data_IF_143465502824
#
_entry.id   IF_143465502824
#
_cell.length_a   1.000
_cell.length_b   1.000
_cell.length_c   1.000
_cell.angle_alpha   90.00
_cell.angle_beta   90.00
_cell.angle_gamma   90.00
#
_symmetry.space_group_name_H-M   'P 1'
#
loop_
_entity.id
_entity.type
_entity.pdbx_description
1 polymer ?
#
# COMPACT_ATOMS: atom_id res chain seq x y z
N UNK A 1 -20.43 12.03 18.11
CA UNK A 1 -19.57 11.28 18.93
C UNK A 1 -19.04 10.19 18.46
N UNK A 2 -17.71 10.21 17.23
CA UNK A 2 -17.99 9.17 16.57
C UNK A 2 -16.55 8.03 17.33
N UNK A 3 -16.56 6.26 17.87
CA UNK A 3 -15.86 5.76 18.72
C UNK A 3 -14.47 5.97 17.93
N UNK A 4 -13.08 6.14 18.23
CA UNK A 4 -11.71 6.30 17.72
C UNK A 4 -11.25 5.01 16.91
N UNK A 5 -11.48 3.90 16.87
CA UNK A 5 -11.61 2.55 16.59
C UNK A 5 -12.02 2.10 15.49
N UNK A 6 -12.85 2.49 14.95
CA UNK A 6 -13.34 2.40 13.70
C UNK A 6 -12.54 2.49 12.31
N UNK A 7 -11.90 1.52 11.66
CA UNK A 7 -11.33 1.88 10.36
C UNK A 7 -12.36 1.80 9.63
N UNK A 8 -12.45 2.65 9.08
CA UNK A 8 -13.61 2.57 7.56
C UNK A 8 -13.27 2.48 6.51
N UNK A 9 -12.57 1.10 6.66
CA UNK A 9 -12.05 0.33 5.04
C UNK A 9 -13.44 0.19 4.68
N UNK A 10 -13.62 -0.16 3.34
CA UNK A 10 -14.80 -0.91 2.73
C UNK A 10 -14.74 -2.38 2.50
N UNK A 11 -13.76 -2.70 3.19
CA UNK A 11 -13.40 -4.47 3.53
C UNK A 11 -13.06 -4.82 4.77
N UNK A 12 -13.83 -5.30 5.00
CA UNK A 12 -13.72 -6.76 6.31
C UNK A 12 -11.91 -6.95 7.00
N UNK A 13 -11.10 -5.77 7.91
CA UNK A 13 -9.62 -6.52 7.99
C UNK A 13 -10.14 -7.59 8.53
N UNK A 14 -10.94 -8.92 8.46
CA UNK A 14 -10.54 -10.21 9.15
C UNK A 14 -10.45 -11.54 7.61
N UNK A 15 -10.50 -10.27 6.61
CA UNK A 15 -10.14 -11.35 5.34
C UNK A 15 -8.82 -10.99 5.04
N UNK A 16 -8.23 -12.16 4.63
CA UNK A 16 -6.99 -11.91 4.00
C UNK A 16 -6.45 -11.02 2.58
N UNK A 17 -5.85 -9.96 2.53
CA UNK A 17 -5.71 -8.97 1.66
C UNK A 17 -5.54 -8.92 0.41
N UNK A 18 -4.94 -10.51 0.29
CA UNK A 18 -4.82 -11.18 -1.11
C UNK A 18 -6.09 -12.26 -1.57
N UNK A 19 -6.81 -12.00 -0.74
CA UNK A 19 -8.65 -12.69 -1.48
C UNK A 19 -9.22 -11.98 -1.48
N UNK A 20 -9.36 -10.64 -1.41
CA UNK A 20 -10.31 -9.17 -1.32
C UNK A 20 -9.16 -8.12 -1.41
N UNK A 21 -8.35 -7.68 -1.81
CA UNK A 21 -7.12 -6.22 -2.16
C UNK A 21 -8.20 -5.37 -1.79
N UNK A 22 -7.58 -4.63 -0.93
CA UNK A 22 -8.25 -3.19 -0.57
C UNK A 22 -8.07 -2.27 -1.63
N UNK A 23 -9.24 -1.75 -1.94
CA UNK A 23 -9.60 -0.11 -2.53
C UNK A 23 -9.34 0.81 -1.65
N UNK A 24 -8.49 1.87 -2.57
CA UNK A 24 -8.09 2.92 -2.35
C UNK A 24 -8.38 3.99 -2.78
N UNK A 25 -8.29 5.53 -2.24
CA UNK A 25 -8.72 6.50 -2.81
C UNK A 25 -7.10 7.23 -3.72
N UNK A 26 -7.82 7.58 -4.88
CA UNK A 26 -6.62 7.91 -5.88
C UNK A 26 -5.78 8.88 -5.22
N UNK A 27 -6.10 9.89 -4.23
CA UNK A 27 -5.71 11.08 -3.34
C UNK A 27 -4.15 10.06 -2.06
N UNK A 28 -4.69 9.19 -2.17
CA UNK A 28 -4.00 8.30 -1.18
C UNK A 28 -2.50 7.51 -1.73
N UNK A 29 -3.32 6.63 -2.74
CA UNK A 29 -2.28 5.54 -3.68
C UNK A 29 -1.78 5.85 -4.70
N UNK A 30 -0.55 6.04 -4.95
CA UNK A 30 -0.02 6.70 -6.10
C UNK A 30 -0.08 5.54 -7.18
N UNK A 31 -0.43 4.27 -6.83
CA UNK A 31 -0.74 3.51 -7.92
C UNK A 31 -2.27 3.09 -8.69
N UNK A 32 -3.08 4.33 -8.16
CA UNK A 32 -4.06 4.11 -8.22
C UNK A 32 -4.54 5.10 -9.86
N UNK A 33 -5.09 4.59 -10.85
CA UNK A 33 -4.78 5.18 -11.96
C UNK A 33 -6.21 6.10 -12.54
N UNK A 34 -6.03 7.17 -11.90
CA UNK A 34 -7.72 7.91 -12.06
C UNK A 34 -8.18 8.02 -13.75
N UNK A 35 -9.30 7.58 -13.75
CA UNK A 35 -10.28 7.85 -14.90
C UNK A 35 -10.79 8.94 -14.91
N UNK A 36 -11.02 9.69 -15.79
CA UNK A 36 -11.67 11.19 -15.57
C UNK A 36 -12.85 11.53 -17.02
N UNK A 37 -13.83 12.13 -17.12
CA UNK A 37 -14.46 12.16 -18.63
C UNK A 37 -13.38 12.89 -18.81
N UNK A 38 -12.70 12.90 -20.18
CA UNK A 38 -12.15 13.61 -21.16
C UNK A 38 -13.06 14.81 -21.66
N UNK A 39 -12.41 16.29 -21.32
CA UNK A 39 -12.89 17.26 -21.74
C UNK A 39 -13.65 17.03 -23.37
N UNK A 40 -14.68 17.89 -23.80
CA UNK A 40 -15.61 17.72 -25.22
C UNK A 40 -14.69 18.43 -25.98
N UNK A 41 -13.56 19.09 -25.98
CA UNK A 41 -12.54 19.34 -27.04
C UNK A 41 -12.13 17.75 -27.81
N UNK A 42 -11.86 16.86 -26.95
CA UNK A 42 -11.10 15.91 -27.54
C UNK A 42 -12.29 15.23 -28.39
N UNK A 43 -12.09 15.07 -29.68
CA UNK A 43 -13.47 14.95 -30.70
C UNK A 43 -12.99 13.21 -30.68
N UNK A 44 -11.84 12.65 -30.47
CA UNK A 44 -11.73 10.65 -30.78
C UNK A 44 -11.38 10.21 -29.24
N UNK A 45 -12.34 9.85 -29.18
CA UNK A 45 -11.79 9.15 -27.44
C UNK A 45 -12.48 7.64 -27.66
N UNK A 46 -11.76 6.77 -27.28
CA UNK A 46 -12.16 5.44 -27.36
C UNK A 46 -12.87 4.77 -26.55
N UNK A 47 -13.86 4.29 -25.85
CA UNK A 47 -14.75 4.48 -24.52
C UNK A 47 -14.36 2.85 -24.23
N UNK A 48 -13.65 2.92 -23.08
CA UNK A 48 -13.14 2.11 -21.97
C UNK A 48 -14.23 1.09 -21.92
N UNK A 49 -13.61 0.22 -22.13
CA UNK A 49 -14.79 -1.16 -22.18
C UNK A 49 -13.86 -1.95 -20.96
N UNK A 50 -14.12 -2.18 -19.90
CA UNK A 50 -13.88 -2.72 -18.78
C UNK A 50 -14.04 -4.47 -18.66
N UNK A 51 -14.23 -4.87 -20.23
CA UNK A 51 -14.58 -6.10 -20.10
C UNK A 51 -13.17 -6.57 -20.88
N UNK A 52 -12.31 -6.21 -21.13
CA UNK A 52 -11.18 -6.10 -21.78
C UNK A 52 -10.09 -6.56 -20.65
N UNK A 53 -10.58 -6.75 -19.22
CA UNK A 53 -10.24 -7.26 -18.23
C UNK A 53 -10.59 -8.32 -17.52
N UNK A 54 -10.70 -9.27 -17.73
CA UNK A 54 -11.95 -10.08 -17.37
C UNK A 54 -11.46 -10.54 -16.09
N UNK A 55 -9.89 -10.74 -15.58
CA UNK A 55 -10.01 -11.08 -14.26
C UNK A 55 -9.57 -9.72 -13.40
N UNK A 56 -10.91 -9.42 -12.25
CA UNK A 56 -11.15 -8.77 -11.66
C UNK A 56 -10.87 -9.56 -10.08
N UNK A 57 -9.67 -9.15 -9.45
CA UNK A 57 -9.64 -9.08 -8.04
C UNK A 57 -10.52 -8.37 -6.77
N UNK A 58 -11.12 -6.97 -7.43
CA UNK A 58 -12.08 -6.41 -6.47
C UNK A 58 -12.58 -5.62 -6.92
N UNK A 59 -14.05 -4.69 -6.92
CA UNK A 59 -14.73 -4.44 -7.87
C UNK A 59 -15.97 -3.67 -7.02
N UNK A 60 -15.88 -2.48 -6.62
CA UNK A 60 -16.75 -1.58 -5.89
C UNK A 60 -17.10 -0.24 -6.21
N UNK A 61 -18.62 0.12 -6.63
CA UNK A 61 -19.20 1.46 -7.13
C UNK A 61 -19.27 1.90 -5.85
N UNK A 62 -18.81 3.23 -5.14
CA UNK A 62 -19.24 4.15 -3.90
C UNK A 62 -19.23 5.09 -4.41
N UNK A 63 -19.57 5.95 -3.34
CA UNK A 63 -20.11 8.03 -4.00
C UNK A 63 -19.20 8.38 -5.03
N UNK A 64 -18.08 8.00 -4.99
CA UNK A 64 -17.14 8.87 -5.76
C UNK A 64 -16.69 8.06 -7.08
N UNK A 65 -17.28 7.36 -7.21
CA UNK A 65 -16.77 6.33 -8.60
C UNK A 65 -16.59 4.66 -8.18
N UNK A 66 -16.65 4.44 -9.59
CA UNK A 66 -16.32 3.07 -9.21
C UNK A 66 -14.95 2.45 -9.29
N UNK A 67 -14.10 1.40 -8.36
CA UNK A 67 -12.81 1.25 -7.60
C UNK A 67 -13.09 0.07 -7.95
N UNK A 68 -11.43 -0.40 -8.55
CA UNK A 68 -11.73 -1.37 -9.45
C UNK A 68 -10.06 -1.81 -9.47
N UNK A 69 -9.77 -2.95 -8.95
CA UNK A 69 -8.34 -4.15 -9.02
C UNK A 69 -9.06 -4.83 -10.02
N UNK A 70 -7.49 -5.12 -10.97
CA UNK A 70 -7.08 -6.24 -12.05
C UNK A 70 -6.28 -7.01 -11.80
N UNK A 71 -6.40 -7.89 -11.52
CA UNK A 71 -4.60 -9.15 -12.04
C UNK A 71 -4.14 -8.89 -12.97
N UNK A 72 -3.11 -8.75 -13.19
CA UNK A 72 -1.93 -8.40 -14.18
C UNK A 72 -0.74 -9.33 -13.50
N UNK A 73 -0.33 -10.16 -14.80
CA UNK A 73 0.69 -11.37 -13.95
C UNK A 73 2.22 -10.33 -13.52
N UNK A 74 2.53 -8.86 -13.65
CA UNK A 74 3.53 -8.35 -13.11
C UNK A 74 2.97 -7.15 -11.58
N UNK A 75 1.59 -7.77 -11.13
CA UNK A 75 1.18 -6.95 -10.24
C UNK A 75 0.10 -6.37 -10.40
N UNK A 76 -1.01 -6.11 -9.58
CA UNK A 76 -2.16 -6.07 -10.09
C UNK A 76 -2.18 -4.19 -10.75
N UNK A 77 -3.24 -3.92 -11.47
CA UNK A 77 -3.18 -2.56 -11.65
C UNK A 77 -4.44 -2.00 -11.01
N UNK A 78 -5.02 -0.72 -10.46
CA UNK A 78 -5.53 -0.43 -9.75
C UNK A 78 -6.35 1.03 -10.60
N UNK A 79 -8.00 1.21 -10.57
CA UNK A 79 -8.48 2.03 -10.76
C UNK A 79 -9.44 3.14 -10.14
N UNK A 80 -10.04 4.34 -10.08
CA UNK A 80 -10.79 4.33 -10.21
C UNK A 80 -10.98 5.52 -11.09
N UNK A 81 -13.03 4.96 -11.61
CA UNK A 81 -13.54 5.83 -12.38
C UNK A 81 -15.00 6.37 -12.04
N UNK A 82 -14.10 8.11 -12.51
CA UNK A 82 -15.20 9.07 -12.07
C UNK A 82 -16.64 8.78 -12.89
N UNK A 83 -17.79 9.17 -12.78
CA UNK A 83 -19.04 9.34 -13.10
C UNK A 83 -19.07 9.68 -14.67
N UNK A 84 -19.22 8.73 -15.52
CA UNK A 84 -19.19 8.97 -16.68
C UNK A 84 -17.85 8.72 -17.75
N UNK A 85 -16.79 8.81 -16.70
CA UNK A 85 -15.83 8.52 -17.21
C UNK A 85 -15.45 7.33 -18.29
N UNK A 86 -16.28 6.38 -18.25
CA UNK A 86 -16.08 4.97 -19.13
C UNK A 86 -16.91 5.30 -20.79
N UNK A 87 -17.90 6.66 -20.81
CA UNK A 87 -18.08 6.87 -22.35
C UNK A 87 -16.98 7.87 -23.14
N UNK A 88 -16.39 8.23 -22.58
CA UNK A 88 -15.27 9.04 -22.66
C UNK A 88 -13.94 9.09 -21.94
N UNK A 89 -12.89 7.89 -21.76
CA UNK A 89 -12.21 8.14 -20.77
C UNK A 89 -11.11 9.11 -20.83
N UNK A 90 -10.49 9.78 -19.96
CA UNK A 90 -9.22 10.42 -19.86
C UNK A 90 -8.50 10.05 -18.42
N UNK A 91 -7.10 10.26 -18.65
CA UNK A 91 -6.02 9.92 -17.37
C UNK A 91 -5.82 11.36 -17.01
N UNK A 92 -6.48 11.37 -15.55
CA UNK A 92 -5.69 12.80 -14.73
C UNK A 92 -4.09 12.05 -14.07
N UNK A 93 -3.14 13.12 -14.17
CA UNK A 93 -2.11 12.96 -13.54
C UNK A 93 -1.57 14.04 -12.65
N UNK A 94 -2.15 14.27 -11.28
CA UNK A 94 -1.45 15.70 -10.84
C UNK A 94 -0.30 15.63 -10.75
N UNK A 95 0.30 17.01 -10.73
CA UNK A 95 1.98 17.53 -11.03
C UNK A 95 2.40 17.41 -9.41
N UNK A 96 2.24 16.37 -8.71
CA UNK A 96 2.71 16.01 -7.23
C UNK A 96 4.28 15.18 -6.77
N UNK A 97 4.39 14.88 -5.61
CA UNK A 97 5.65 14.39 -5.24
C UNK A 97 5.49 12.82 -6.27
N UNK A 98 4.05 12.28 -6.16
CA UNK A 98 3.86 11.31 -7.06
C UNK A 98 3.51 10.84 -8.26
N UNK A 99 3.80 12.04 -9.00
CA UNK A 99 3.62 11.96 -10.37
C UNK A 99 3.97 10.76 -11.30
N UNK A 100 5.58 11.11 -10.47
CA UNK A 100 6.26 9.90 -11.20
C UNK A 100 5.87 8.30 -11.25
N UNK A 101 4.96 7.88 -10.45
CA UNK A 101 4.72 6.62 -9.61
C UNK A 101 3.48 6.50 -10.16
N UNK A 102 2.62 7.54 -10.66
CA UNK A 102 1.38 7.50 -11.34
C UNK A 102 1.62 7.33 -12.47
N UNK A 103 2.62 8.23 -13.44
CA UNK A 103 3.42 7.60 -15.02
C UNK A 103 3.30 6.35 -15.10
N UNK A 104 4.40 5.42 -13.85
CA UNK A 104 4.60 4.64 -14.34
C UNK A 104 3.44 3.49 -14.12
N UNK A 105 2.63 3.37 -13.57
CA UNK A 105 1.27 2.86 -13.29
C UNK A 105 0.43 2.89 -14.93
N UNK A 106 0.36 4.17 -15.72
CA UNK A 106 -0.40 4.15 -16.78
C UNK A 106 0.45 3.86 -17.71
N UNK A 107 1.63 3.99 -18.01
CA UNK A 107 2.68 3.36 -18.10
C UNK A 107 2.57 1.79 -18.48
N UNK A 108 2.39 0.95 -17.67
CA UNK A 108 2.05 -0.49 -17.10
C UNK A 108 0.65 -0.47 -18.11
N UNK A 109 -0.56 -0.15 -17.65
CA UNK A 109 -1.80 0.15 -18.04
C UNK A 109 -1.76 0.27 -19.63
N UNK A 110 -1.12 1.48 -20.01
CA UNK A 110 -1.14 1.56 -21.81
C UNK A 110 -0.59 0.20 -22.12
N UNK A 111 0.89 -0.54 -21.88
CA UNK A 111 1.20 -1.82 -22.53
C UNK A 111 0.06 -2.51 -22.32
N UNK A 112 -0.67 -2.89 -21.23
CA UNK A 112 -1.72 -3.83 -20.92
C UNK A 112 -3.27 -3.39 -22.25
N UNK A 113 -3.27 -2.55 -22.05
CA UNK A 113 -4.77 -2.26 -23.32
C UNK A 113 -4.14 -2.16 -24.60
N UNK A 114 -2.85 -2.49 -25.02
CA UNK A 114 -2.05 -2.27 -25.94
C UNK A 114 -1.80 -3.86 -26.46
N UNK A 115 -2.33 -4.69 -25.29
CA UNK A 115 -1.84 -6.22 -25.99
C UNK A 115 -0.67 -7.03 -25.36
N UNK A 116 0.31 -5.94 -24.71
CA UNK A 116 1.45 -6.30 -24.14
C UNK A 116 1.62 -6.61 -22.52
N UNK A 117 2.62 -6.96 -22.27
CA UNK A 117 2.89 -7.60 -20.74
C UNK A 117 2.81 -6.05 -20.02
N UNK A 118 2.15 -5.82 -19.00
CA UNK A 118 2.10 -4.43 -18.38
C UNK A 118 3.69 -4.03 -18.27
N UNK A 119 4.81 -5.02 -17.21
CA UNK A 119 6.22 -5.03 -16.55
C UNK A 119 5.61 -4.77 -14.88
N UNK A 120 6.71 -4.63 -14.82
CA UNK A 120 6.71 -4.54 -12.90
C UNK A 120 6.11 -3.59 -12.59
N UNK A 121 5.73 -3.72 -11.36
CA UNK A 121 5.62 -2.24 -10.58
C UNK A 121 6.57 -1.70 -10.43
N UNK A 122 6.61 -0.28 -10.18
CA UNK A 122 7.54 0.59 -9.41
C UNK A 122 8.53 0.12 -8.43
N UNK A 123 9.61 0.80 -8.97
CA UNK A 123 10.50 -0.26 -7.49
C UNK A 123 10.38 0.64 -6.25
N UNK A 124 9.60 1.82 -6.22
CA UNK A 124 8.91 2.34 -4.83
C UNK A 124 7.98 1.65 -4.29
N UNK A 125 7.01 0.87 -5.56
CA UNK A 125 6.48 -0.22 -4.76
C UNK A 125 6.49 -2.13 -4.29
N UNK A 126 7.99 -1.80 -4.87
CA UNK A 126 8.94 -3.60 -4.80
C UNK A 126 9.52 -3.47 -3.67
N UNK A 127 9.29 -3.74 -2.14
CA UNK A 127 9.87 -3.87 -1.01
C UNK A 127 10.87 -5.19 -1.19
N UNK A 128 12.54 -4.83 -1.00
CA UNK A 128 13.03 -6.17 -0.59
C UNK A 128 12.57 -6.92 0.51
N UNK A 129 12.81 -8.30 -0.36
CA UNK A 129 12.15 -9.39 0.87
C UNK A 129 12.79 -8.75 2.78
N UNK A 130 13.86 -8.29 2.61
CA UNK A 130 14.28 -8.26 3.84
C UNK A 130 13.20 -7.02 4.83
N UNK A 131 13.06 -5.88 3.82
CA UNK A 131 12.26 -4.83 4.52
C UNK A 131 10.51 -5.28 4.36
N UNK A 132 9.97 -6.33 3.64
CA UNK A 132 8.76 -7.35 3.62
C UNK A 132 8.42 -7.75 5.32
N UNK A 133 10.13 -8.78 5.69
CA UNK A 133 9.87 -9.39 7.06
C UNK A 133 9.54 -8.36 8.10
N UNK A 134 10.64 -7.76 7.77
CA UNK A 134 11.01 -6.36 9.00
C UNK A 134 9.47 -5.69 9.11
N UNK A 135 8.87 -5.17 8.05
CA UNK A 135 7.29 -4.66 8.68
C UNK A 135 6.20 -5.43 9.03
N UNK A 136 6.67 -6.86 8.82
CA UNK A 136 5.57 -7.52 9.07
C UNK A 136 5.88 -8.06 10.64
N UNK A 137 7.24 -8.33 10.67
CA UNK A 137 7.62 -8.50 12.43
C UNK A 137 7.03 -7.40 13.41
N UNK A 138 7.33 -5.70 12.47
CA UNK A 138 6.55 -4.92 13.54
C UNK A 138 5.19 -4.86 13.57
N UNK A 139 4.70 -5.27 12.56
CA UNK A 139 3.15 -5.28 13.09
C UNK A 139 3.11 -6.43 13.96
N UNK A 140 3.50 -7.44 13.47
CA UNK A 140 3.34 -8.50 14.73
C UNK A 140 3.35 -8.43 16.04
N UNK A 141 4.80 -7.46 16.47
CA UNK A 141 4.94 -7.25 17.40
C UNK A 141 3.98 -6.39 18.01
N UNK A 142 2.96 -5.20 17.46
CA UNK A 142 1.83 -4.21 18.03
C UNK A 142 1.02 -5.11 18.26
N UNK A 143 0.45 -6.47 17.78
CA UNK A 143 -0.35 -7.03 17.57
C UNK A 143 -0.30 -7.88 18.70
N UNK A 144 0.95 -8.88 19.06
CA UNK A 144 1.51 -9.33 19.95
C UNK A 144 1.28 -8.17 21.52
N UNK A 145 1.79 -7.46 21.30
CA UNK A 145 1.61 -6.26 22.62
C UNK A 145 0.20 -5.92 22.92
N UNK A 146 -0.88 -5.84 21.82
CA UNK A 146 -2.15 -5.46 22.31
C UNK A 146 -2.58 -7.13 23.18
N UNK A 147 -2.15 -8.10 22.64
CA UNK A 147 -2.83 -9.27 23.21
C UNK A 147 -1.85 -9.74 24.78
N UNK A 148 -1.48 -8.80 25.38
CA UNK A 148 -0.19 -8.42 26.68
C UNK A 148 1.16 -9.23 26.45
N UNK A 149 1.24 -9.65 25.51
CA UNK A 149 3.02 -10.19 25.26
C UNK A 149 4.04 -9.18 25.56
N UNK A 150 4.84 -9.43 26.72
CA UNK A 150 6.04 -8.78 26.78
C UNK A 150 6.94 -8.74 26.01
N UNK A 151 8.21 -7.29 25.94
CA UNK A 151 9.36 -7.09 25.17
C UNK A 151 10.05 -8.32 25.04
N UNK A 152 10.36 -8.96 25.83
CA UNK A 152 11.00 -10.16 26.31
C UNK A 152 10.65 -11.18 24.91
N UNK A 153 9.17 -11.65 25.29
CA UNK A 153 8.51 -12.63 24.07
C UNK A 153 8.73 -12.04 22.91
N UNK A 154 8.45 -10.90 22.96
CA UNK A 154 8.69 -10.24 20.96
C UNK A 154 9.70 -10.65 20.69
N UNK A 155 11.06 -10.15 21.75
CA UNK A 155 12.50 -10.28 21.53
C UNK A 155 12.42 -11.74 21.07
N UNK A 156 11.89 -12.74 21.71
CA UNK A 156 12.12 -14.35 21.43
C UNK A 156 11.36 -14.96 19.81
N UNK A 157 11.01 -14.23 19.27
CA UNK A 157 10.16 -14.42 17.88
C UNK A 157 11.53 -14.62 17.00
N UNK A 158 12.34 -13.61 17.52
CA UNK A 158 13.54 -13.29 16.42
C UNK A 158 14.84 -14.13 17.52
N UNK A 159 14.62 -13.86 18.64
CA UNK A 159 15.74 -14.90 19.15
C UNK A 159 15.51 -15.66 20.19
N UNK A 160 15.12 -16.89 20.30
CA UNK A 160 14.64 -18.16 21.11
C UNK A 160 15.55 -17.87 22.46
N UNK A 161 16.68 -17.53 22.56
CA UNK A 161 18.19 -17.42 23.59
C UNK A 161 17.89 -16.64 24.41
N UNK A 162 16.85 -15.69 24.07
CA UNK A 162 16.14 -14.42 25.13
C UNK A 162 15.35 -14.70 26.29
N UNK A 163 15.13 -16.30 26.04
CA UNK A 163 14.16 -16.65 27.13
C UNK A 163 15.09 -17.42 28.39
N UNK A 164 16.29 -17.80 28.10
CA UNK A 164 17.63 -18.26 28.82
C UNK A 164 18.08 -17.22 29.55
N UNK A 165 18.36 -16.29 29.50
CA UNK A 165 19.13 -14.98 29.96
C UNK A 165 18.52 -14.57 31.41
N UNK A 166 19.44 -14.48 32.10
CA UNK A 166 19.63 -13.54 33.50
C UNK A 166 19.07 -12.25 33.22
N UNK A 167 17.59 -12.17 33.99
CA UNK A 167 16.55 -10.47 34.71
C UNK A 167 18.10 -9.42 34.02
N UNK A 168 19.49 -9.27 35.28
CA UNK A 168 20.44 -8.13 34.82
C UNK A 168 20.38 -8.34 33.14
N UNK A 169 21.53 -9.20 32.50
CA UNK A 169 21.65 -9.27 31.19
C UNK A 169 20.64 -8.88 29.98
N UNK A 170 19.14 -9.48 30.32
CA UNK A 170 18.38 -9.21 29.66
C UNK A 170 17.84 -7.81 29.60
N UNK A 171 18.40 -7.02 30.66
CA UNK A 171 17.83 -5.28 30.88
C UNK A 171 19.19 -4.50 30.33
N UNK A 172 20.39 -4.89 29.82
CA UNK A 172 21.36 -4.64 29.13
C UNK A 172 21.24 -5.33 27.31
N UNK A 173 21.02 -6.15 27.31
CA UNK A 173 21.08 -6.75 25.92
C UNK A 173 20.54 -5.91 24.60
N UNK A 174 20.86 -6.35 23.31
CA UNK A 174 20.99 -5.78 22.02
C UNK A 174 19.26 -5.88 21.54
N UNK A 175 18.88 -7.49 22.20
CA UNK A 175 17.86 -8.25 22.01
C UNK A 175 16.60 -7.23 22.07
N UNK A 176 16.72 -6.76 23.36
CA UNK A 176 15.89 -5.59 24.09
C UNK A 176 15.64 -4.63 23.16
N UNK A 177 16.78 -3.61 22.66
CA UNK A 177 17.05 -2.37 21.95
C UNK A 177 16.04 -2.58 20.92
N UNK A 178 16.46 -3.70 19.88
CA UNK A 178 16.13 -4.22 19.04
C UNK A 178 14.19 -4.23 19.02
N UNK A 179 13.57 -5.18 19.96
CA UNK A 179 12.63 -5.17 20.12
C UNK A 179 11.38 -4.13 20.35
N UNK A 180 12.22 -3.10 20.98
CA UNK A 180 11.44 -1.94 21.15
C UNK A 180 11.49 -0.81 20.32
N UNK A 181 12.84 -0.84 19.23
CA UNK A 181 13.00 0.00 17.75
C UNK A 181 11.64 -1.07 16.94
N UNK A 182 11.35 -2.05 17.13
CA UNK A 182 10.30 -3.81 15.93
C UNK A 182 8.78 -1.98 16.70
N UNK A 183 8.46 -2.23 18.05
CA UNK A 183 7.28 -2.07 18.22
C UNK A 183 6.97 -0.53 17.99
N UNK A 184 8.04 0.68 18.03
CA UNK A 184 7.88 1.80 18.07
C UNK A 184 7.66 1.98 16.37
N UNK A 185 8.32 1.15 15.22
CA UNK A 185 8.11 1.13 14.32
C UNK A 185 6.76 0.86 13.88
N UNK A 186 6.19 -0.31 14.47
CA UNK A 186 4.64 -0.50 14.12
C UNK A 186 3.61 0.28 14.53
N UNK A 187 3.76 0.70 15.82
CA UNK A 187 2.85 2.16 16.18
C UNK A 187 2.82 2.93 15.80
N UNK A 188 4.08 3.49 15.30
CA UNK A 188 4.16 4.30 14.01
C UNK A 188 3.75 3.98 12.92
N UNK A 189 3.30 2.87 11.77
CA UNK A 189 2.64 2.44 11.00
C UNK A 189 0.85 2.12 11.49
N UNK A 190 0.80 2.00 12.48
CA UNK A 190 -0.57 1.53 12.90
C UNK A 190 -1.17 3.28 13.35
N UNK A 191 -0.22 3.98 13.68
CA UNK A 191 -1.08 5.25 13.43
C UNK A 191 -0.81 6.21 12.05
N UNK A 192 -0.98 5.50 11.56
CA UNK A 192 -1.02 6.09 10.00
C UNK A 192 0.46 6.04 9.03
N UNK A 193 1.23 5.74 9.59
CA UNK A 193 2.87 5.75 8.95
C UNK A 193 2.69 4.91 7.40
N UNK A 194 1.82 3.85 7.81
CA UNK A 194 1.74 2.67 6.51
C UNK A 194 1.56 3.74 5.05
N UNK A 195 0.46 5.32 5.25
CA UNK A 195 0.25 5.89 4.10
C UNK A 195 1.73 6.60 3.10
N UNK A 196 2.88 6.36 3.87
CA UNK A 196 4.08 6.39 3.63
C UNK A 196 4.18 5.48 2.11
N UNK A 197 4.05 4.64 2.55
CA UNK A 197 4.27 3.28 1.50
C UNK A 197 3.40 2.94 0.82
N UNK A 198 2.68 4.16 0.60
CA UNK A 198 1.40 4.01 -1.06
C UNK A 198 1.94 5.10 -1.52
N UNK A 199 2.37 6.10 -1.17
CA UNK A 199 2.54 7.46 -2.05
C UNK A 199 3.75 7.34 -3.02
N UNK A 200 5.23 6.71 -1.75
CA UNK A 200 6.11 7.12 -2.57
C UNK A 200 7.05 5.79 -2.79
N UNK A 201 5.95 4.70 -2.32
CA UNK A 201 6.73 3.13 -2.05
C UNK A 201 7.51 3.43 -0.65
N UNK A 202 7.96 2.33 -0.13
CA UNK A 202 8.72 2.58 0.95
C UNK A 202 9.89 3.78 1.11
N UNK A 203 9.67 4.80 2.01
CA UNK A 203 10.74 6.03 1.95
C UNK A 203 12.10 5.03 1.92
N UNK A 204 12.76 5.78 1.00
CA UNK A 204 14.22 5.81 1.51
C UNK A 204 14.40 6.33 2.75
N UNK A 205 15.20 5.84 3.56
CA UNK A 205 15.46 6.28 5.19
C UNK A 205 15.65 7.55 5.21
N UNK A 206 14.50 7.92 6.04
CA UNK A 206 14.70 9.48 6.92
C UNK A 206 15.80 10.57 7.27
N UNK A 207 16.79 9.61 7.28
CA UNK A 207 18.25 10.13 7.47
C UNK A 207 18.62 10.70 6.68
N UNK A 208 18.73 10.43 5.09
CA UNK A 208 18.93 10.73 3.57
C UNK A 208 18.19 11.74 3.36
N UNK A 209 17.05 12.49 3.75
CA UNK A 209 16.41 13.71 3.51
C UNK A 209 16.93 14.61 4.28
N UNK A 210 17.79 15.12 4.83
CA UNK A 210 18.57 16.03 5.91
C UNK A 210 19.56 16.48 5.15
N UNK A 211 20.11 16.29 3.88
CA UNK A 211 21.19 16.92 3.48
C UNK A 211 21.06 17.60 1.86
N UNK A 212 20.67 18.64 1.84
CA UNK A 212 20.21 19.84 0.99
C UNK A 212 19.38 20.58 1.36
N UNK A 213 19.93 21.44 1.71
CA UNK A 213 19.53 22.53 2.01
C UNK A 213 19.99 23.78 1.07
#
# INVERSE_FOLDING_TARGET
MRDPGGCDFPVDPAIPSWTLPGLWAEEVFAAVIAIVPAPLSYQSVVPFRMASFASRLNAETLADGLHLVVDDEHGPLRFWIGEGAERRPAIVIPLDEACMVRLHHVRRFLRRWTGRPGGPLPHALRPTRYRIDRLALALRAVTARKAGATTRMIAGVSDPGVYTMRGALWKDCDQRGTAERQMKLGEHLVAGGYLALLRHGIPRNPETASISA
#
